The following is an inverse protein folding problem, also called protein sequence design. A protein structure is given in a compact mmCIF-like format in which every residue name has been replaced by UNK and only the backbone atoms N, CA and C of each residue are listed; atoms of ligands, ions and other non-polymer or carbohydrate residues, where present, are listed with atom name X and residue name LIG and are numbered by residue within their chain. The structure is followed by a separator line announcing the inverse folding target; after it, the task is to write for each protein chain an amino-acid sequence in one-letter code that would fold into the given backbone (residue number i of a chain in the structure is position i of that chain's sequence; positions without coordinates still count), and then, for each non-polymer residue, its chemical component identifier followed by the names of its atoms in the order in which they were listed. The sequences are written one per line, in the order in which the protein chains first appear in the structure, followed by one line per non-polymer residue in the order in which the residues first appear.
data_IF_945848422709
#
_entry.id   IF_945848422709
#
_cell.length_a   1.000
_cell.length_b   1.000
_cell.length_c   1.000
_cell.angle_alpha   90.00
_cell.angle_beta   90.00
_cell.angle_gamma   90.00
#
_symmetry.space_group_name_H-M   'P 1'
#
loop_
_entity.id
_entity.type
_entity.pdbx_description
1 polymer ?
#
# COMPACT_ATOMS: atom_id res chain seq x y z
N UNK A 1 1.12 -21.21 6.79
CA UNK A 1 1.17 -19.62 6.96
C UNK A 1 -0.11 -18.96 6.34
N UNK A 2 -1.02 -18.63 7.63
CA UNK A 2 -1.74 -17.55 6.48
C UNK A 2 -1.43 -16.76 6.17
N UNK A 3 -1.93 -16.14 4.77
CA UNK A 3 -1.53 -15.38 3.77
C UNK A 3 -2.89 -14.08 4.21
N UNK A 4 -1.99 -12.94 4.01
CA UNK A 4 -2.79 -11.40 3.99
C UNK A 4 -2.64 -10.77 3.04
N UNK A 5 -3.94 -10.41 1.99
CA UNK A 5 -3.44 -9.88 1.16
C UNK A 5 -4.42 -7.93 1.55
N UNK A 6 -3.29 -7.16 1.23
CA UNK A 6 -3.00 -5.76 1.91
C UNK A 6 -3.61 -4.85 0.79
N UNK A 7 -4.17 -3.90 0.93
CA UNK A 7 -5.12 -2.91 -0.11
C UNK A 7 -4.30 -2.05 0.13
N UNK A 8 -3.16 -1.64 -0.87
CA UNK A 8 -2.05 -0.34 -0.97
C UNK A 8 -2.46 0.44 -1.73
N UNK A 9 -2.72 1.57 -1.65
CA UNK A 9 -2.24 3.31 -2.16
C UNK A 9 -1.73 4.17 -2.14
N UNK A 10 -1.01 4.79 -2.93
CA UNK A 10 -0.22 5.76 -2.57
C UNK A 10 -0.96 7.17 -2.76
N UNK A 11 -1.30 7.68 -1.88
CA UNK A 11 -2.37 9.09 -1.87
C UNK A 11 -1.71 10.14 -1.97
N UNK A 12 -0.46 10.34 -1.90
CA UNK A 12 0.46 11.81 -2.81
C UNK A 12 0.31 11.54 -3.70
N UNK A 13 0.45 10.27 -4.40
CA UNK A 13 0.66 10.16 -6.11
C UNK A 13 -1.06 10.35 -6.61
N UNK A 14 -2.08 9.81 -5.67
CA UNK A 14 -3.70 10.66 -6.24
C UNK A 14 -3.63 11.76 -6.06
N UNK A 15 -3.06 12.74 -5.39
CA UNK A 15 -3.23 13.53 -5.15
C UNK A 15 -2.73 14.60 -6.36
N UNK A 16 -1.01 13.91 -6.36
CA UNK A 16 0.06 14.64 -7.58
C UNK A 16 -0.67 14.18 -8.80
N UNK A 17 -1.55 13.18 -9.29
CA UNK A 17 -2.45 12.86 -10.76
C UNK A 17 -3.75 13.89 -10.66
N UNK A 18 -4.71 13.91 -9.48
CA UNK A 18 -5.28 14.74 -9.38
C UNK A 18 -5.12 16.55 -9.39
N UNK A 19 -4.09 17.00 -9.26
CA UNK A 19 -3.23 18.15 -9.21
C UNK A 19 -2.43 18.19 -10.94
N UNK A 20 -3.10 17.30 -11.81
CA UNK A 20 -2.50 17.30 -13.92
C UNK A 20 -1.18 16.94 -13.63
N UNK A 21 -0.51 16.07 -12.73
CA UNK A 21 0.81 16.08 -12.58
C UNK A 21 1.05 14.53 -12.26
N UNK A 22 2.23 14.05 -12.30
CA UNK A 22 2.92 12.60 -11.89
C UNK A 22 3.86 12.96 -10.68
N UNK A 23 3.84 11.52 -9.68
CA UNK A 23 4.64 12.28 -8.89
C UNK A 23 5.80 11.89 -9.03
N UNK A 24 6.87 13.12 -8.28
CA UNK A 24 8.06 12.74 -8.54
C UNK A 24 9.13 11.15 -8.78
N UNK A 25 8.58 10.87 -7.68
CA UNK A 25 9.43 9.30 -6.84
C UNK A 25 8.48 8.07 -7.16
N UNK A 26 7.36 8.42 -7.52
CA UNK A 26 6.68 6.50 -7.08
C UNK A 26 5.89 6.95 -8.72
N UNK A 27 5.59 5.96 -9.30
CA UNK A 27 4.78 5.66 -10.57
C UNK A 27 3.52 6.00 -10.62
N UNK A 28 2.72 6.44 -11.07
CA UNK A 28 1.43 7.11 -11.55
C UNK A 28 0.55 5.62 -11.22
N UNK A 29 1.25 4.42 -11.40
CA UNK A 29 0.34 3.61 -10.88
C UNK A 29 -0.11 3.36 -9.39
N UNK A 30 1.20 3.68 -8.85
CA UNK A 30 0.50 3.81 -7.40
C UNK A 30 -0.71 4.47 -6.65
N UNK A 31 -1.48 5.22 -8.10
CA UNK A 31 -2.63 6.15 -7.63
C UNK A 31 -3.52 5.15 -7.37
N UNK A 32 -3.82 4.04 -7.71
CA UNK A 32 -4.19 2.91 -8.06
C UNK A 32 -4.11 1.73 -6.62
N UNK A 33 -5.31 1.49 -6.27
CA UNK A 33 -5.41 0.02 -5.39
C UNK A 33 -4.45 -0.97 -5.87
N UNK A 34 -3.40 -1.06 -5.27
CA UNK A 34 -2.59 -2.35 -5.69
C UNK A 34 -2.78 -3.80 -4.06
N UNK A 35 -3.13 -4.80 -4.40
CA UNK A 35 -3.28 -5.72 -3.78
C UNK A 35 -1.89 -6.49 -3.62
N UNK A 36 -0.99 -6.97 -2.27
CA UNK A 36 -0.15 -7.05 -1.81
C UNK A 36 -0.44 -7.95 -0.93
N UNK A 37 0.16 -9.50 -1.45
CA UNK A 37 -0.06 -10.65 -0.62
C UNK A 37 1.00 -10.45 0.33
N UNK A 38 0.84 -10.63 1.51
CA UNK A 38 2.04 -10.82 2.79
C UNK A 38 1.84 -12.42 3.21
N UNK A 39 2.67 -13.10 3.50
CA UNK A 39 2.41 -14.01 4.56
C UNK A 39 3.09 -13.72 6.15
N UNK A 40 2.29 -14.35 6.78
CA UNK A 40 2.23 -13.38 8.33
C UNK A 40 1.91 -14.48 9.02
N UNK A 41 1.93 -14.44 10.57
CA UNK A 41 1.91 -15.47 11.69
C UNK A 41 0.19 -15.44 11.72
N UNK A 42 -0.05 -14.14 11.92
CA UNK A 42 -1.28 -13.09 12.26
C UNK A 42 -1.05 -12.08 11.35
N UNK A 43 -2.50 -11.19 11.19
CA UNK A 43 -2.64 -9.59 10.15
C UNK A 43 -1.59 -8.79 10.91
N UNK A 44 -1.65 -8.80 12.05
CA UNK A 44 -0.85 -7.49 13.07
C UNK A 44 0.63 -8.12 12.36
N UNK A 45 1.17 -9.23 12.62
CA UNK A 45 2.12 -9.48 11.96
C UNK A 45 2.67 -9.25 10.25
N UNK A 46 1.76 -9.62 9.54
CA UNK A 46 1.63 -8.89 8.40
C UNK A 46 1.54 -7.85 7.88
N UNK A 47 0.59 -6.92 8.91
CA UNK A 47 0.62 -5.27 8.55
C UNK A 47 1.95 -5.17 9.28
N UNK A 48 2.45 -5.06 9.83
CA UNK A 48 4.09 -4.60 9.98
C UNK A 48 4.97 -5.10 9.09
N UNK A 49 4.81 -5.72 8.82
CA UNK A 49 5.93 -6.11 7.26
C UNK A 49 5.27 -5.11 5.99
N UNK A 50 4.12 -4.84 5.66
CA UNK A 50 3.23 -4.16 4.95
C UNK A 50 3.74 -2.97 5.14
N UNK A 51 3.68 -2.43 6.15
CA UNK A 51 4.43 -0.47 6.89
C UNK A 51 5.79 -0.60 6.72
N UNK A 52 6.56 -1.37 6.80
CA UNK A 52 8.02 -1.06 6.24
C UNK A 52 8.18 -1.33 4.82
N UNK A 53 7.48 -1.95 4.39
CA UNK A 53 7.76 -2.04 3.03
C UNK A 53 7.04 -0.60 2.40
N UNK A 54 6.38 -0.55 2.97
CA UNK A 54 5.37 0.59 2.42
C UNK A 54 4.87 1.74 3.24
N UNK A 55 5.98 2.97 4.48
CA UNK A 55 5.85 3.63 5.34
C UNK A 55 4.45 4.79 4.78
N UNK A 56 3.91 5.11 5.50
CA UNK A 56 2.92 6.23 5.36
C UNK A 56 3.87 7.36 5.54
N UNK A 57 4.80 7.18 5.68
CA UNK A 57 5.86 8.73 5.64
C UNK A 57 6.13 8.81 4.29
N UNK A 58 5.68 8.14 3.60
CA UNK A 58 5.96 8.15 1.90
C UNK A 58 4.53 8.34 1.23
N UNK A 59 3.35 8.40 1.68
CA UNK A 59 2.35 8.66 1.42
C UNK A 59 1.44 7.58 0.84
N UNK A 60 2.24 6.16 1.27
CA UNK A 60 1.50 4.85 1.31
C UNK A 60 0.51 4.91 2.40
N UNK A 61 -0.81 3.97 1.81
CA UNK A 61 -1.94 4.20 2.30
C UNK A 61 -2.45 2.66 2.16
N UNK A 62 -2.27 2.06 3.68
CA UNK A 62 -3.40 0.63 3.52
C UNK A 62 -4.78 1.11 3.95
N UNK A 63 -5.75 0.80 2.93
CA UNK A 63 -7.03 0.69 2.90
C UNK A 63 -7.90 -0.19 3.55
N UNK A 64 -6.79 -1.83 3.30
CA UNK A 64 -7.60 -2.76 3.88
C UNK A 64 -6.50 -4.14 4.40
N UNK A 65 -7.14 -4.96 4.80
CA UNK A 65 -6.19 -6.18 4.78
C UNK A 65 -7.92 -7.51 4.66
N UNK A 66 -7.15 -8.81 4.38
CA UNK A 66 -7.89 -9.38 4.03
C UNK A 66 -7.24 -10.95 4.03
N UNK A 67 -7.69 -11.69 4.88
CA UNK A 67 -6.79 -13.49 4.60
C UNK A 67 -7.31 -14.16 3.36
N UNK A 68 -6.42 -14.85 3.50
CA UNK A 68 -6.39 -15.73 1.88
C UNK A 68 -6.07 -17.13 1.76
#
# INVERSE_FOLDING_TARGET
MPMFEFEIYNSAVVDALKAGGSHRVFKDEWADTHFIEFSGTDENDARRRAERRYPASQGFVIAGVKEV
#
